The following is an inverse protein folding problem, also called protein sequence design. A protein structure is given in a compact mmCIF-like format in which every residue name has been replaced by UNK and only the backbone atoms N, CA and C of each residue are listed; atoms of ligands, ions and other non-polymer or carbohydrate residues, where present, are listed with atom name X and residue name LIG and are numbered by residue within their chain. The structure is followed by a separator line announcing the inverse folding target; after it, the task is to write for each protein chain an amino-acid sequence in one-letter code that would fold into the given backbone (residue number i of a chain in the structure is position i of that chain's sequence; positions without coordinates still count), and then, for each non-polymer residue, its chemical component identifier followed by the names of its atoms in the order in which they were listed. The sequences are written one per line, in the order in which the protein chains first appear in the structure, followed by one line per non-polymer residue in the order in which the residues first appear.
data_IF_181230240392
#
_entry.id   IF_181230240392
#
_cell.length_a   1.000
_cell.length_b   1.000
_cell.length_c   1.000
_cell.angle_alpha   90.00
_cell.angle_beta   90.00
_cell.angle_gamma   90.00
#
_symmetry.space_group_name_H-M   'P 1'
#
loop_
_entity.id
_entity.type
_entity.pdbx_description
1 polymer ?
#
# COMPACT_ATOMS: atom_id res chain seq x y z
N UNK A 1 -16.72 2.44 -17.09
CA UNK A 1 -15.54 2.14 -17.18
C UNK A 1 -15.36 2.90 -18.37
N UNK A 2 -15.95 2.85 -19.33
CA UNK A 2 -15.84 3.83 -20.80
C UNK A 2 -15.60 5.54 -20.29
N UNK A 3 -16.21 5.74 -19.42
CA UNK A 3 -15.98 7.19 -19.24
C UNK A 3 -14.89 7.51 -18.18
N UNK A 4 -14.25 6.51 -16.90
CA UNK A 4 -13.23 6.92 -16.75
C UNK A 4 -12.26 6.60 -17.78
N UNK A 5 -11.83 5.86 -18.36
CA UNK A 5 -11.46 5.91 -19.54
C UNK A 5 -11.15 6.44 -20.51
N UNK A 6 -12.19 7.32 -20.93
CA UNK A 6 -11.87 8.57 -21.68
C UNK A 6 -11.95 9.64 -20.83
N UNK A 7 -11.70 9.80 -19.47
CA UNK A 7 -11.77 10.81 -18.87
C UNK A 7 -10.54 10.97 -18.46
N UNK A 8 -9.75 9.55 -18.36
CA UNK A 8 -8.37 9.90 -17.55
C UNK A 8 -7.46 9.79 -19.18
N UNK A 9 -7.76 9.73 -20.55
CA UNK A 9 -7.13 10.00 -21.88
C UNK A 9 -7.29 11.62 -21.99
N UNK A 10 -8.49 12.26 -21.60
CA UNK A 10 -8.95 13.73 -21.83
C UNK A 10 -7.63 14.34 -20.68
N UNK A 11 -7.68 13.83 -19.80
CA UNK A 11 -6.72 14.55 -19.00
C UNK A 11 -4.79 14.04 -19.32
N UNK A 12 -4.72 12.87 -19.53
CA UNK A 12 -3.42 12.61 -20.06
C UNK A 12 -3.23 13.63 -21.30
N UNK A 13 -4.00 13.75 -22.52
CA UNK A 13 -3.88 14.68 -23.22
C UNK A 13 -4.00 16.42 -23.16
N UNK A 14 -4.69 16.50 -21.88
CA UNK A 14 -4.50 18.07 -21.65
C UNK A 14 -3.30 18.61 -21.03
N UNK A 15 -2.77 17.56 -20.54
CA UNK A 15 -1.38 17.83 -18.96
C UNK A 15 -0.20 17.81 -20.35
N UNK A 16 -0.27 16.98 -21.21
CA UNK A 16 0.48 16.90 -22.00
C UNK A 16 0.69 18.60 -23.00
N UNK A 17 -0.36 18.81 -23.12
CA UNK A 17 -0.57 20.33 -24.10
C UNK A 17 -0.17 21.51 -23.27
N UNK A 18 -0.24 21.17 -21.90
CA UNK A 18 -0.08 22.39 -20.88
C UNK A 18 1.26 22.98 -20.92
N UNK A 19 1.50 24.30 -20.83
CA UNK A 19 2.36 25.00 -21.17
C UNK A 19 3.20 24.64 -19.36
N UNK A 20 2.21 24.92 -18.33
CA UNK A 20 2.62 24.90 -16.92
C UNK A 20 1.57 24.06 -16.39
N UNK A 21 1.81 22.32 -16.13
CA UNK A 21 1.07 21.61 -16.09
C UNK A 21 0.96 21.77 -14.38
N UNK A 22 0.14 21.37 -13.99
CA UNK A 22 -0.30 21.39 -12.45
C UNK A 22 0.25 19.47 -11.95
N UNK A 23 1.03 18.88 -12.65
CA UNK A 23 1.48 17.78 -12.44
C UNK A 23 2.91 17.28 -13.49
N UNK A 24 3.80 17.94 -13.60
CA UNK A 24 4.63 17.92 -14.60
C UNK A 24 5.20 15.98 -14.74
N UNK A 25 4.67 15.58 -16.13
CA UNK A 25 5.64 14.32 -16.65
C UNK A 25 6.69 14.44 -16.55
N UNK A 26 7.79 14.98 -16.25
CA UNK A 26 8.98 15.02 -16.15
C UNK A 26 9.27 14.32 -14.70
N UNK A 27 8.28 14.58 -13.54
CA UNK A 27 8.63 13.57 -12.49
C UNK A 27 8.55 12.48 -12.66
N UNK A 28 7.93 11.32 -13.38
CA UNK A 28 7.91 9.71 -13.81
C UNK A 28 9.15 9.70 -14.54
N UNK A 29 9.40 10.69 -15.09
CA UNK A 29 10.90 10.07 -15.53
C UNK A 29 12.21 9.84 -14.82
N UNK A 30 11.79 10.10 -13.23
CA UNK A 30 12.52 9.77 -12.50
C UNK A 30 12.23 8.31 -12.11
N UNK A 31 13.20 7.21 -12.55
CA UNK A 31 12.13 5.98 -11.92
C UNK A 31 12.41 5.37 -10.60
N UNK A 32 13.02 6.24 -9.45
CA UNK A 32 12.84 6.12 -8.15
C UNK A 32 11.92 6.63 -7.67
N UNK A 33 10.89 7.85 -8.14
CA UNK A 33 10.00 8.15 -7.82
C UNK A 33 8.56 7.19 -8.55
N UNK A 34 9.04 6.90 -9.68
CA UNK A 34 7.97 6.19 -10.30
C UNK A 34 7.94 4.70 -9.59
N UNK A 35 8.96 4.57 -9.71
CA UNK A 35 8.54 2.71 -8.54
C UNK A 35 8.07 2.54 -7.63
N UNK A 36 8.47 4.03 -6.70
CA UNK A 36 8.06 4.45 -5.59
C UNK A 36 6.62 4.37 -5.39
N UNK A 37 6.12 5.10 -6.05
CA UNK A 37 5.03 5.68 -6.11
C UNK A 37 3.41 4.40 -6.92
N UNK A 38 4.20 3.27 -7.33
CA UNK A 38 3.63 1.92 -8.25
C UNK A 38 3.70 1.59 -6.92
N UNK A 39 4.62 1.21 -6.20
CA UNK A 39 4.90 0.23 -5.24
C UNK A 39 3.57 1.25 -3.79
N UNK A 40 3.43 1.93 -3.89
CA UNK A 40 2.79 2.50 -2.81
C UNK A 40 1.23 2.24 -3.15
N UNK A 41 0.62 2.82 -4.85
CA UNK A 41 -0.54 1.90 -5.42
C UNK A 41 -0.66 0.63 -5.00
N UNK A 42 0.05 -0.52 -5.31
CA UNK A 42 -0.11 -1.82 -5.15
C UNK A 42 -0.06 -2.23 -3.38
N UNK A 43 1.21 -1.48 -2.65
CA UNK A 43 0.59 -1.82 -1.04
C UNK A 43 -0.57 -0.92 -0.78
N UNK A 44 -1.06 -0.02 -0.71
CA UNK A 44 -2.46 0.74 -1.18
C UNK A 44 -3.76 -0.37 -1.45
N UNK A 45 -3.84 -1.16 -2.67
CA UNK A 45 -4.59 -1.86 -2.83
C UNK A 45 -4.61 -2.94 -2.15
N UNK A 46 -3.50 -3.98 -1.50
CA UNK A 46 -3.60 -4.42 -0.64
C UNK A 46 -4.25 -4.48 1.19
N UNK A 47 -4.31 -2.97 1.04
CA UNK A 47 -4.42 -2.28 2.77
C UNK A 47 -6.09 -2.23 2.01
N UNK A 48 -6.29 -2.02 1.08
CA UNK A 48 -8.20 -1.48 1.00
C UNK A 48 -8.67 -2.57 0.91
N UNK A 49 -8.42 -3.80 0.29
CA UNK A 49 -9.01 -5.25 -0.01
C UNK A 49 -8.83 -5.22 2.04
N UNK A 50 -7.93 -5.65 2.38
CA UNK A 50 -7.72 -6.14 4.01
C UNK A 50 -8.98 -4.86 5.01
N UNK A 51 -8.76 -3.99 4.51
CA UNK A 51 -10.01 -2.97 5.42
C UNK A 51 -11.27 -3.55 5.31
N UNK A 52 -12.41 -3.76 4.18
CA UNK A 52 -13.47 -4.57 3.95
C UNK A 52 -13.20 -5.94 4.08
N UNK A 53 -12.43 -6.46 3.70
CA UNK A 53 -12.27 -7.86 4.15
C UNK A 53 -12.10 -8.56 5.55
N UNK A 54 -11.87 -7.74 6.12
CA UNK A 54 -11.64 -8.65 7.68
C UNK A 54 -12.30 -7.91 8.38
N UNK A 55 -13.47 -7.12 8.30
CA UNK A 55 -14.16 -6.60 9.60
C UNK A 55 -15.52 -7.38 9.17
N UNK A 56 -15.49 -7.68 7.68
CA UNK A 56 -16.41 -8.59 6.45
C UNK A 56 -16.25 -10.05 7.34
N UNK A 57 -15.29 -10.62 7.65
CA UNK A 57 -14.84 -11.60 8.24
C UNK A 57 -15.38 -12.24 9.81
N UNK A 58 -15.04 -10.82 10.52
CA UNK A 58 -15.41 -10.92 12.30
C UNK A 58 -16.62 -10.92 12.03
N UNK A 59 -17.25 -10.40 11.14
CA UNK A 59 -18.54 -10.16 11.59
C UNK A 59 -19.84 -11.30 10.71
N UNK A 60 -19.25 -11.98 9.80
CA UNK A 60 -20.08 -12.95 9.28
C UNK A 60 -19.62 -14.28 9.47
N UNK A 61 -18.31 -14.56 9.85
CA UNK A 61 -17.64 -15.85 10.09
C UNK A 61 -17.62 -15.60 11.90
N UNK A 62 -17.00 -14.77 12.31
CA UNK A 62 -17.20 -14.90 13.46
C UNK A 62 -18.07 -14.52 14.37
N UNK A 63 -19.07 -13.93 13.78
CA UNK A 63 -20.40 -13.33 14.38
C UNK A 63 -20.10 -12.11 15.33
N UNK A 64 -18.69 -11.28 15.66
CA UNK A 64 -18.66 -10.23 16.40
C UNK A 64 -19.80 -8.82 15.84
N UNK A 65 -20.05 -8.36 17.05
CA UNK A 65 -20.57 -6.60 16.89
C UNK A 65 -19.59 -6.01 15.66
N UNK A 66 -19.93 -4.89 15.30
CA UNK A 66 -19.29 -3.84 14.82
C UNK A 66 -18.44 -3.32 15.25
N UNK A 67 -18.67 -3.39 16.44
CA UNK A 67 -18.18 -2.79 17.72
C UNK A 67 -17.23 -3.28 18.07
N UNK A 68 -16.89 -4.73 18.12
CA UNK A 68 -15.29 -5.54 18.34
C UNK A 68 -14.93 -5.51 17.90
N UNK A 69 -15.37 -5.81 16.05
CA UNK A 69 -15.15 -5.81 14.88
C UNK A 69 -13.72 -4.63 15.06
N UNK A 70 -14.41 -3.37 15.16
CA UNK A 70 -13.47 -2.14 15.09
C UNK A 70 -12.55 -2.27 16.31
N UNK A 71 -12.88 -2.90 17.31
CA UNK A 71 -11.85 -2.85 18.47
C UNK A 71 -10.60 -3.95 17.75
N UNK A 72 -10.77 -4.87 17.17
CA UNK A 72 -9.98 -6.15 16.89
C UNK A 72 -9.11 -5.18 15.59
N UNK A 73 -9.54 -4.24 14.83
CA UNK A 73 -9.02 -3.66 14.05
C UNK A 73 -8.12 -2.48 14.66
N UNK A 74 -8.15 -2.30 15.72
CA UNK A 74 -6.85 -0.94 16.32
C UNK A 74 -6.16 -1.44 16.42
N UNK A 75 -4.98 -2.33 16.52
CA UNK A 75 -3.66 -3.04 16.91
C UNK A 75 -3.52 -2.26 15.41
N UNK A 76 -4.15 -2.39 14.22
CA UNK A 76 -3.35 -2.19 13.24
C UNK A 76 -2.60 -0.66 12.95
N UNK A 77 -3.70 0.44 13.09
CA UNK A 77 -3.15 1.78 13.33
C UNK A 77 -2.17 1.82 14.24
N UNK A 78 -1.78 1.11 15.21
CA UNK A 78 -1.60 1.34 16.25
C UNK A 78 0.03 1.32 16.17
N UNK A 79 0.30 -0.42 15.37
CA UNK A 79 1.22 -0.90 15.02
C UNK A 79 2.30 0.20 13.81
N UNK A 80 1.24 0.65 13.52
CA UNK A 80 1.75 2.04 12.79
C UNK A 80 2.56 2.89 13.17
N UNK A 81 1.65 3.33 14.15
CA UNK A 81 2.16 4.64 14.98
C UNK A 81 3.45 4.74 15.89
N UNK A 82 3.31 3.50 16.33
CA UNK A 82 4.81 2.15 16.78
C UNK A 82 5.81 2.57 16.19
N UNK A 83 5.95 2.32 14.88
CA UNK A 83 7.48 1.89 14.11
C UNK A 83 7.21 2.84 13.20
N UNK A 84 6.36 4.22 12.67
CA UNK A 84 6.88 4.98 11.44
C UNK A 84 7.98 5.88 11.90
N UNK A 85 7.62 6.34 13.24
CA UNK A 85 9.19 7.12 13.72
C UNK A 85 10.05 6.63 13.38
N UNK A 86 10.16 5.87 14.01
CA UNK A 86 11.56 4.62 13.74
C UNK A 86 12.00 3.93 12.80
N UNK A 87 11.07 3.93 11.63
CA UNK A 87 11.25 4.14 10.45
C UNK A 87 11.47 4.90 9.55
N UNK A 88 11.09 6.21 10.13
CA UNK A 88 11.58 7.26 9.36
C UNK A 88 13.16 7.74 9.37
N UNK A 89 13.19 7.85 10.71
CA UNK A 89 15.22 7.51 11.34
C UNK A 89 15.86 7.29 10.81
N UNK A 90 15.35 5.80 11.29
CA UNK A 90 16.39 4.53 10.43
C UNK A 90 16.25 5.50 8.41
N UNK A 91 15.58 5.74 7.81
CA UNK A 91 15.68 5.93 6.82
C UNK A 91 16.68 7.32 6.30
N UNK A 92 17.13 8.19 7.81
CA UNK A 92 18.18 8.76 8.08
C UNK A 92 19.44 8.28 7.57
N UNK A 93 19.96 6.54 7.61
CA UNK A 93 20.75 6.26 7.96
C UNK A 93 21.50 5.34 7.32
N UNK A 94 20.39 4.33 6.79
CA UNK A 94 20.05 3.24 6.23
C UNK A 94 19.16 3.46 4.85
N UNK A 95 19.29 3.03 3.70
CA UNK A 95 18.63 3.08 2.45
C UNK A 95 17.06 2.76 2.68
N UNK A 96 16.54 3.87 2.26
CA UNK A 96 15.15 4.04 2.74
C UNK A 96 14.41 2.48 1.14
N UNK A 97 14.88 1.86 0.40
CA UNK A 97 14.06 0.94 -0.19
C UNK A 97 14.37 0.11 0.38
N UNK A 98 15.61 -0.21 0.89
CA UNK A 98 15.61 -1.82 2.24
C UNK A 98 14.93 -1.82 3.17
N UNK A 99 14.82 -0.44 3.93
CA UNK A 99 13.59 -0.18 4.64
C UNK A 99 11.94 -0.59 4.46
N UNK A 100 11.78 0.02 3.41
CA UNK A 100 10.98 -0.05 2.58
C UNK A 100 10.14 -1.62 2.23
N UNK A 101 11.01 -1.82 1.28
CA UNK A 101 11.07 -3.67 1.13
C UNK A 101 10.83 -4.51 2.36
N UNK A 102 11.85 -4.11 3.50
CA UNK A 102 11.69 -5.05 4.68
C UNK A 102 9.98 -4.70 5.11
N UNK A 103 9.65 -3.70 5.31
CA UNK A 103 8.12 -3.26 6.16
C UNK A 103 7.45 -4.39 5.05
N UNK A 104 7.24 -3.95 4.10
CA UNK A 104 6.30 -5.18 2.84
C UNK A 104 6.68 -6.16 3.41
N UNK A 105 7.97 -6.75 3.55
CA UNK A 105 7.79 -8.29 3.65
C UNK A 105 7.02 -8.78 5.19
N UNK A 106 7.35 -7.96 6.17
CA UNK A 106 6.64 -8.04 7.55
C UNK A 106 5.11 -7.68 7.21
N UNK A 107 4.58 -7.14 6.10
CA UNK A 107 3.17 -6.91 5.88
C UNK A 107 2.86 -8.10 5.29
N UNK A 108 3.25 -8.57 4.34
CA UNK A 108 2.80 -9.55 3.65
C UNK A 108 2.93 -10.83 4.72
N UNK A 109 3.84 -11.10 5.75
CA UNK A 109 3.81 -11.86 6.68
C UNK A 109 2.49 -11.66 7.64
N UNK A 110 2.41 -10.30 7.71
CA UNK A 110 1.18 -10.26 8.86
C UNK A 110 -0.41 -10.69 7.92
N UNK A 111 -0.34 -10.51 6.49
CA UNK A 111 -1.38 -10.78 5.60
C UNK A 111 -1.63 -12.62 5.36
N UNK A 112 -0.91 -12.96 5.68
CA UNK A 112 -0.91 -14.12 5.63
C UNK A 112 -1.10 -14.76 6.80
N UNK A 113 -0.86 -14.40 7.82
CA UNK A 113 -1.16 -14.48 8.97
C UNK A 113 -2.72 -14.20 9.29
N UNK A 114 -3.28 -13.09 9.03
CA UNK A 114 -4.24 -12.99 9.35
C UNK A 114 -5.56 -13.85 7.66
N UNK A 115 -5.00 -14.24 6.88
CA UNK A 115 -5.64 -15.09 6.17
C UNK A 115 -5.76 -16.56 6.28
N UNK A 116 -4.69 -17.19 7.36
CA UNK A 116 -4.57 -18.22 7.52
C UNK A 116 -5.37 -18.12 9.44
N UNK A 117 -6.00 -17.23 9.70
CA UNK A 117 -6.92 -17.26 11.16
C UNK A 117 -7.96 -18.88 11.24
N UNK A 118 -7.51 -19.34 12.07
CA UNK A 118 -7.97 -20.96 12.48
C UNK A 118 -9.68 -20.57 12.39
N UNK A 119 -10.58 -21.20 12.01
CA UNK A 119 -12.29 -21.01 12.23
C UNK A 119 -12.57 -20.74 13.69
N UNK A 120 -11.91 -20.73 14.86
CA UNK A 120 -12.07 -19.87 15.91
C UNK A 120 -11.12 -19.61 16.43
N UNK A 121 -10.41 -17.89 15.79
CA UNK A 121 -9.46 -17.63 16.62
C UNK A 121 -10.00 -17.29 17.76
N UNK A 122 -8.83 -16.76 18.70
CA UNK A 122 -8.94 -16.13 20.18
C UNK A 122 -8.60 -14.75 19.54
N UNK A 123 -9.42 -13.61 20.71
CA UNK A 123 -9.11 -12.09 20.23
C UNK A 123 -8.11 -11.64 20.34
N UNK A 124 -7.31 -12.28 21.13
CA UNK A 124 -5.43 -11.68 20.98
C UNK A 124 -4.84 -12.75 20.22
N UNK A 125 -5.17 -13.19 19.19
CA UNK A 125 -4.69 -14.33 18.22
C UNK A 125 -4.79 -12.96 16.99
N UNK A 126 -6.05 -12.68 16.53
CA UNK A 126 -6.34 -11.26 15.70
C UNK A 126 -5.70 -10.21 16.03
N UNK A 127 -5.86 -9.70 17.02
CA UNK A 127 -4.91 -8.35 17.52
C UNK A 127 -3.49 -8.54 17.08
N UNK A 128 -3.10 -9.84 17.56
CA UNK A 128 -1.43 -9.72 17.35
C UNK A 128 -1.20 -9.84 15.86
N UNK A 129 -2.10 -10.11 14.82
CA UNK A 129 -2.07 -10.42 13.53
C UNK A 129 -2.20 -9.01 13.14
N UNK A 130 -2.97 -8.95 13.48
CA UNK A 130 -3.61 -7.07 13.07
C UNK A 130 -2.35 -6.01 13.15
N UNK A 131 -1.82 -6.15 14.61
CA UNK A 131 -0.39 -5.86 15.17
C UNK A 131 0.73 -5.74 13.99
N UNK A 132 1.03 -7.00 13.36
CA UNK A 132 2.03 -7.26 12.81
C UNK A 132 1.81 -6.35 11.14
N UNK A 133 0.42 -6.72 11.14
CA UNK A 133 0.32 -5.78 9.27
C UNK A 133 0.74 -4.14 9.96
N UNK A 134 0.15 -3.81 11.03
CA UNK A 134 0.46 -2.51 11.40
C UNK A 134 1.66 -1.93 11.22
N UNK A 135 2.70 -2.96 11.84
CA UNK A 135 4.19 -2.55 12.19
C UNK A 135 4.56 -2.72 10.65
N UNK A 136 4.64 -3.99 9.71
CA UNK A 136 4.90 -4.11 8.44
C UNK A 136 4.43 -2.82 7.78
N UNK A 137 3.35 -2.77 7.98
CA UNK A 137 2.97 -0.87 6.91
C UNK A 137 3.35 0.09 7.02
N UNK A 138 3.60 0.48 8.61
CA UNK A 138 4.38 1.49 9.11
C UNK A 138 5.42 1.51 8.57
N UNK A 139 6.32 0.48 8.89
CA UNK A 139 7.76 0.53 8.54
C UNK A 139 8.41 1.19 6.93
N UNK A 140 6.83 0.09 6.37
CA UNK A 140 7.10 1.11 4.61
C UNK A 140 6.56 2.03 4.20
N UNK A 141 5.71 2.80 5.12
CA UNK A 141 5.40 3.86 4.66
C UNK A 141 5.85 5.12 4.83
N UNK A 142 6.62 5.12 5.84
CA UNK A 142 7.45 6.04 6.06
C UNK A 142 8.59 6.62 5.53
N UNK A 143 9.26 5.26 5.37
CA UNK A 143 10.77 5.56 4.44
C UNK A 143 10.36 5.87 2.72
N UNK A 144 8.97 5.19 2.26
CA UNK A 144 8.71 5.17 0.87
C UNK A 144 8.18 6.38 0.72
N UNK A 145 7.11 7.26 1.35
CA UNK A 145 6.82 8.50 1.51
C UNK A 145 8.01 9.55 1.36
N UNK A 146 8.97 9.13 2.17
CA UNK A 146 10.26 10.05 2.11
C UNK A 146 10.59 10.03 0.78
N UNK A 147 11.13 8.81 -0.03
CA UNK A 147 11.92 8.73 -1.44
C UNK A 147 11.31 9.52 -1.96
N UNK A 148 9.87 9.24 -1.79
CA UNK A 148 8.74 10.08 -2.99
C UNK A 148 9.00 11.71 -2.95
N UNK A 149 9.23 12.05 -1.84
CA UNK A 149 9.22 13.23 -1.44
C UNK A 149 10.26 14.02 -1.48
N UNK A 150 11.69 13.23 -1.15
CA UNK A 150 13.28 13.81 -1.27
C UNK A 150 13.91 14.00 -2.98
N UNK A 151 13.25 12.70 -3.54
CA UNK A 151 13.39 12.81 -4.79
C UNK A 151 13.12 13.87 -5.91
N UNK A 152 12.21 14.93 -5.62
CA UNK A 152 11.55 16.10 -6.35
C UNK A 152 12.12 17.58 -5.70
N UNK A 153 12.65 18.55 -6.61
CA UNK A 153 12.82 19.72 -6.16
C UNK A 153 11.63 20.16 -5.52
N UNK A 154 11.97 20.95 -4.65
CA UNK A 154 10.84 21.61 -3.48
C UNK A 154 10.34 22.33 -4.14
N UNK A 155 9.64 23.04 -5.16
CA UNK A 155 9.11 23.55 -5.70
C UNK A 155 7.72 22.31 -6.29
N UNK A 156 8.13 21.10 -6.16
CA UNK A 156 7.39 20.08 -6.66
C UNK A 156 7.06 19.31 -5.91
N UNK A 157 7.63 19.24 -4.34
CA UNK A 157 6.85 18.72 -3.08
C UNK A 157 5.56 18.96 -3.07
N UNK A 158 4.99 19.65 -3.22
CA UNK A 158 3.34 19.82 -3.48
C UNK A 158 2.66 18.75 -4.14
N UNK A 159 3.28 18.70 -5.77
CA UNK A 159 2.65 17.84 -6.70
C UNK A 159 3.31 16.39 -6.48
N UNK A 160 4.58 15.78 -5.67
CA UNK A 160 4.68 14.74 -5.21
C UNK A 160 3.70 14.73 -4.33
N UNK A 161 3.22 14.98 -3.21
CA UNK A 161 2.17 14.77 -2.12
C UNK A 161 0.81 14.21 -2.93
N UNK A 162 0.81 15.14 -3.85
CA UNK A 162 -1.10 14.72 -4.60
C UNK A 162 -0.23 13.55 -5.21
N UNK A 163 0.74 13.07 -5.88
CA UNK A 163 0.80 12.00 -6.45
C UNK A 163 0.65 10.72 -5.23
N UNK A 164 1.17 11.00 -4.31
CA UNK A 164 1.15 10.19 -3.38
C UNK A 164 -0.57 9.82 -3.18
N UNK A 165 -1.01 10.54 -2.31
CA UNK A 165 -2.47 10.67 -2.47
C UNK A 165 -3.17 9.96 -3.37
N UNK A 166 -3.07 10.62 -4.38
CA UNK A 166 -3.50 9.84 -5.39
C UNK A 166 -3.40 8.17 -5.74
N UNK A 167 -2.39 8.13 -5.80
CA UNK A 167 -2.08 6.28 -5.47
C UNK A 167 -2.37 5.78 -4.26
N UNK A 168 -2.37 6.31 -3.13
CA UNK A 168 -3.10 6.05 -2.53
C UNK A 168 -4.76 5.52 -2.38
N UNK A 169 -5.51 6.81 -2.61
CA UNK A 169 -6.68 6.91 -2.83
C UNK A 169 -7.60 5.87 -3.84
N UNK A 170 -6.56 5.69 -5.22
CA UNK A 170 -6.49 4.45 -5.98
C UNK A 170 -6.63 3.20 -5.47
N UNK A 171 -5.24 3.25 -5.24
CA UNK A 171 -5.21 1.52 -4.49
C UNK A 171 -6.07 1.47 -4.34
N UNK A 172 -6.55 2.29 -2.74
CA UNK A 172 -7.64 1.98 -1.93
C UNK A 172 -9.32 1.50 -2.73
N UNK A 173 -9.50 2.40 -3.45
CA UNK A 173 -10.59 2.39 -3.93
C UNK A 173 -10.77 0.73 -5.29
N UNK A 174 -9.16 0.46 -5.82
CA UNK A 174 -9.43 -0.40 -6.44
C UNK A 174 -9.30 -2.35 -5.43
N UNK A 175 -8.48 -2.03 -4.53
CA UNK A 175 -9.19 -2.85 -3.58
C UNK A 175 -10.09 -2.91 -3.17
N UNK A 176 -10.96 -1.82 -2.75
CA UNK A 176 -12.42 -2.25 -2.20
C UNK A 176 -13.52 -2.74 -3.51
N UNK A 177 -12.97 -2.15 -4.66
CA UNK A 177 -13.91 -2.73 -6.12
C UNK A 177 -13.48 -4.36 -6.09
N UNK A 178 -12.27 -5.17 -5.98
CA UNK A 178 -11.82 -5.84 -6.17
C UNK A 178 -12.70 -6.80 -4.97
N UNK A 179 -12.87 -6.17 -3.35
CA UNK A 179 -13.48 -7.07 -2.59
C UNK A 179 -15.19 -6.87 -3.13
N UNK A 180 -15.28 -6.28 -3.70
CA UNK A 180 -17.09 -5.64 -3.96
C UNK A 180 -17.13 -6.94 -4.80
N UNK A 181 -16.37 -6.99 -5.58
CA UNK A 181 -16.74 -8.55 -6.99
C UNK A 181 -16.68 -9.46 -6.22
N UNK A 182 -15.92 -10.00 -6.06
CA UNK A 182 -15.41 -10.84 -5.45
C UNK A 182 -17.15 -11.48 -4.07
N UNK A 183 -17.30 -10.72 -3.20
CA UNK A 183 -18.27 -10.84 -2.28
C UNK A 183 -19.41 -10.54 -3.11
N UNK A 184 -19.75 -10.28 -4.39
CA UNK A 184 -20.97 -9.88 -4.90
C UNK A 184 -21.13 -11.75 -5.59
N UNK A 185 -20.08 -12.62 -5.64
CA UNK A 185 -19.72 -13.87 -6.50
C UNK A 185 -20.21 -14.81 -5.50
N UNK A 186 -19.62 -14.79 -4.04
CA UNK A 186 -19.87 -16.06 -3.01
C UNK A 186 -19.71 -15.02 -1.81
N UNK A 187 -20.30 -15.06 -0.89
CA UNK A 187 -19.95 -14.36 0.50
C UNK A 187 -18.83 -15.11 1.50
N UNK A 188 -18.52 -16.70 0.92
CA UNK A 188 -17.24 -17.34 1.61
C UNK A 188 -16.18 -16.91 0.75
N UNK A 189 -15.90 -16.33 -0.65
CA UNK A 189 -14.84 -15.58 -1.02
C UNK A 189 -14.09 -14.39 -0.21
N UNK A 190 -14.33 -14.13 1.46
CA UNK A 190 -13.18 -13.71 2.19
C UNK A 190 -11.91 -14.11 2.43
N UNK A 191 -11.91 -15.49 2.24
CA UNK A 191 -10.62 -15.90 2.28
C UNK A 191 -10.11 -15.46 0.91
N UNK A 192 -10.87 -15.78 -0.10
CA UNK A 192 -9.94 -15.51 -1.25
C UNK A 192 -9.30 -13.98 -1.32
N UNK A 193 -10.33 -12.88 -1.02
CA UNK A 193 -9.75 -11.55 -0.84
C UNK A 193 -8.61 -11.47 0.03
N UNK A 194 -8.49 -11.91 1.51
CA UNK A 194 -7.33 -11.95 1.88
C UNK A 194 -5.77 -12.82 1.32
N UNK A 195 -6.48 -13.78 1.02
CA UNK A 195 -5.07 -14.25 -0.13
C UNK A 195 -4.69 -13.51 -1.27
N UNK A 196 -5.51 -12.36 -1.80
CA UNK A 196 -5.71 -11.54 -3.13
C UNK A 196 -4.73 -10.32 -2.57
N UNK A 197 -5.33 -9.99 -1.48
CA UNK A 197 -3.98 -8.84 -1.00
C UNK A 197 -2.78 -9.03 -0.39
N UNK A 198 -2.46 -10.43 0.39
CA UNK A 198 -1.13 -11.28 0.46
C UNK A 198 -0.40 -11.14 -0.55
N UNK A 199 -1.08 -11.47 -2.36
CA UNK A 199 -0.59 -11.31 -3.29
C UNK A 199 -0.23 -10.29 -4.05
N UNK A 200 -0.89 -9.58 -4.04
CA UNK A 200 -0.63 -7.98 -4.25
C UNK A 200 0.34 -7.62 -3.53
N UNK A 201 0.26 -7.81 -2.36
CA UNK A 201 1.63 -7.02 -1.66
C UNK A 201 2.86 -7.75 -1.78
N UNK A 202 2.76 -9.38 -1.78
CA UNK A 202 4.06 -9.58 -2.92
C UNK A 202 4.82 -9.23 -3.53
N UNK A 203 3.59 -8.94 -4.85
CA UNK A 203 3.85 -7.75 -6.02
C UNK A 203 4.85 -6.63 -5.62
N UNK A 204 4.30 -5.57 -4.52
CA UNK A 204 4.75 -4.43 -3.87
C UNK A 204 6.17 -4.74 -3.52
N UNK A 205 6.54 -5.74 -2.70
CA UNK A 205 7.52 -6.49 -2.53
C UNK A 205 8.46 -6.87 -3.62
N UNK A 206 8.27 -7.35 -4.76
CA UNK A 206 9.43 -7.97 -6.08
C UNK A 206 9.48 -5.95 -6.42
N UNK A 207 8.80 -5.32 -6.13
CA UNK A 207 8.38 -4.29 -7.07
C UNK A 207 9.45 -3.01 -6.31
N UNK A 208 9.64 -2.93 -4.78
CA UNK A 208 10.46 -2.21 -4.17
C UNK A 208 11.83 -3.01 -3.69
N UNK A 209 11.88 -4.27 -4.04
CA UNK A 209 13.24 -4.58 -4.17
C UNK A 209 14.14 -4.70 -5.41
N UNK A 210 13.64 -4.31 -6.53
CA UNK A 210 13.75 -3.72 -7.58
C UNK A 210 14.93 -2.83 -7.48
N UNK A 211 14.44 -1.63 -6.59
CA UNK A 211 14.89 -0.69 -6.49
C UNK A 211 16.65 -0.60 -5.49
N UNK A 212 16.31 -1.74 -5.07
CA UNK A 212 17.65 -2.21 -4.56
C UNK A 212 18.66 -2.48 -5.30
N UNK A 213 18.43 -3.23 -6.31
CA UNK A 213 19.60 -3.71 -7.10
C UNK A 213 20.03 -2.64 -8.03
N UNK A 214 19.27 -1.08 -8.33
CA UNK A 214 19.68 -0.29 -8.95
C UNK A 214 20.41 0.70 -8.37
N UNK A 215 20.55 0.59 -6.93
CA UNK A 215 21.26 1.01 -6.24
C UNK A 215 22.59 0.63 -6.31
N UNK A 216 23.16 -0.63 -6.41
CA UNK A 216 24.51 -1.60 -6.23
C UNK A 216 25.05 -1.54 -8.17
N UNK A 217 24.10 -1.04 -8.95
CA UNK A 217 24.46 -0.98 -10.08
C UNK A 217 24.47 0.51 -10.56
N UNK A 218 24.97 1.44 -10.28
CA UNK A 218 25.14 2.57 -11.05
C UNK A 218 25.22 2.09 -12.56
N UNK A 219 24.88 2.77 -13.59
CA UNK A 219 25.39 2.74 -15.00
C UNK A 219 26.29 2.81 -14.94
N UNK A 220 26.90 1.73 -15.05
CA UNK A 220 28.92 1.70 -16.09
C UNK A 220 28.05 2.08 -17.66
N UNK A 221 28.93 2.76 -18.36
CA UNK A 221 28.22 3.39 -19.77
C UNK A 221 27.81 3.71 -20.44
N UNK A 222 27.53 4.89 -20.81
CA UNK A 222 26.38 5.09 -22.61
C UNK A 222 26.95 7.06 -22.54
#
# INVERSE_FOLDING_TARGET
MALAALSGMAFIWQIRRTGSPLLPPSMFKNERFTLAAFTSMVAFVSQGITFIALPFLFQSEYGYSPVVSALLFTPWPLGIVLIAPHAGRWADTISAPAISTLGLVIFVVGLILLATLPARPSMWDICLRSLVCGIGFGCFQSPNNREMLSNVIREHASYASGVLSIMRTFGQCLGAAAVAVLLAADERSIHVALWSAAAASAVSVVVSASRLRKITHPAETG
#
